data_IF_094859168196
#
_entry.id   IF_094859168196
#
_cell.length_a   1.000
_cell.length_b   1.000
_cell.length_c   1.000
_cell.angle_alpha   90.00
_cell.angle_beta   90.00
_cell.angle_gamma   90.00
#
_symmetry.space_group_name_H-M   'P 1'
#
loop_
_entity.id
_entity.type
_entity.pdbx_description
1 polymer ?
#
# COMPACT_ATOMS: atom_id res chain seq x y z
N UNK A 1 5.64 -54.52 30.79
CA UNK A 1 5.02 -52.48 31.08
C UNK A 1 4.76 -52.13 30.05
N UNK A 2 5.40 -52.78 28.92
CA UNK A 2 5.01 -51.23 27.50
C UNK A 2 3.85 -52.28 26.76
N UNK A 3 3.60 -53.07 26.67
CA UNK A 3 2.61 -53.75 26.15
C UNK A 3 1.08 -53.58 26.52
N UNK A 4 0.67 -53.59 27.98
CA UNK A 4 -0.07 -52.91 28.74
C UNK A 4 -0.59 -51.45 28.34
N UNK A 5 0.38 -50.57 27.98
CA UNK A 5 -0.12 -49.21 27.84
C UNK A 5 -0.40 -49.26 26.47
N UNK A 6 0.17 -49.88 25.68
CA UNK A 6 -0.27 -50.43 23.67
C UNK A 6 -1.80 -50.50 23.47
N UNK A 7 -1.93 -51.82 24.60
CA UNK A 7 -3.17 -52.12 24.29
C UNK A 7 -4.25 -51.30 25.32
N UNK A 8 -4.22 -50.42 26.24
CA UNK A 8 -5.13 -49.75 26.84
C UNK A 8 -5.10 -48.63 25.50
N UNK A 9 -4.28 -47.79 24.67
CA UNK A 9 -4.27 -47.21 24.01
C UNK A 9 -4.94 -47.12 22.77
N UNK A 10 -4.87 -48.21 22.35
CA UNK A 10 -5.95 -49.17 21.15
C UNK A 10 -6.96 -49.40 21.71
N UNK A 11 -7.73 -49.70 23.10
CA UNK A 11 -9.18 -50.29 23.55
C UNK A 11 -10.03 -48.33 23.69
N UNK A 12 -8.98 -47.29 24.22
CA UNK A 12 -9.41 -46.14 24.21
C UNK A 12 -9.21 -45.74 22.43
N UNK A 13 -8.29 -45.72 21.67
CA UNK A 13 -8.76 -45.21 20.53
C UNK A 13 -10.03 -46.18 19.65
N UNK A 14 -10.17 -47.25 19.81
CA UNK A 14 -11.30 -48.24 19.48
C UNK A 14 -12.73 -47.41 20.09
N UNK A 15 -12.98 -46.83 21.28
CA UNK A 15 -13.99 -46.53 21.41
C UNK A 15 -14.15 -44.64 20.80
N UNK A 16 -13.25 -44.20 20.90
CA UNK A 16 -13.72 -42.80 20.10
C UNK A 16 -13.88 -43.04 18.45
N UNK A 17 -13.28 -44.15 17.91
CA UNK A 17 -13.50 -44.06 16.75
C UNK A 17 -15.23 -45.11 16.55
N UNK A 18 -15.92 -45.87 17.49
CA UNK A 18 -17.25 -46.11 17.71
C UNK A 18 -18.12 -45.03 18.23
N UNK A 19 -17.50 -43.94 19.22
CA UNK A 19 -18.60 -42.64 19.16
C UNK A 19 -18.60 -42.03 18.41
N UNK A 20 -17.54 -42.03 17.30
CA UNK A 20 -17.85 -41.17 16.08
C UNK A 20 -18.34 -41.43 15.13
N UNK A 21 -18.75 -43.32 14.61
CA UNK A 21 -19.50 -43.72 13.91
C UNK A 21 -20.94 -43.40 14.62
N UNK A 22 -21.40 -44.00 15.70
CA UNK A 22 -22.37 -43.28 16.33
C UNK A 22 -23.24 -42.06 16.11
N UNK A 23 -21.52 -40.91 16.54
CA UNK A 23 -22.54 -40.12 16.18
C UNK A 23 -23.10 -39.39 14.66
N UNK A 24 -22.39 -40.04 13.72
CA UNK A 24 -22.48 -39.96 12.30
C UNK A 24 -23.96 -40.73 12.08
N UNK A 25 -24.57 -41.65 12.66
CA UNK A 25 -25.97 -41.90 12.35
C UNK A 25 -27.05 -41.36 12.91
N UNK A 26 -26.75 -41.06 13.98
CA UNK A 26 -27.70 -40.16 14.73
C UNK A 26 -27.89 -38.57 14.43
N UNK A 27 -26.97 -38.00 13.73
CA UNK A 27 -26.56 -36.77 13.04
C UNK A 27 -26.15 -35.63 14.53
N UNK A 28 -25.63 -36.51 15.70
CA UNK A 28 -25.46 -35.97 16.56
C UNK A 28 -24.43 -35.01 16.93
N UNK A 29 -24.21 -33.65 17.94
CA UNK A 29 -22.81 -32.90 17.38
C UNK A 29 -21.79 -33.69 17.94
N UNK A 30 -20.64 -33.26 16.73
CA UNK A 30 -19.73 -34.13 16.33
C UNK A 30 -18.27 -32.90 17.13
N UNK A 31 -18.58 -32.48 18.16
CA UNK A 31 -17.63 -31.66 18.80
C UNK A 31 -16.39 -32.17 19.49
N UNK A 32 -15.45 -31.99 19.13
CA UNK A 32 -14.34 -32.74 19.81
C UNK A 32 -14.42 -32.95 21.84
N UNK A 33 -15.50 -31.98 22.54
CA UNK A 33 -15.78 -32.34 23.97
C UNK A 33 -16.94 -33.26 23.77
N UNK A 34 -17.93 -33.73 22.88
CA UNK A 34 -19.06 -34.50 22.96
C UNK A 34 -18.45 -35.63 22.34
N UNK A 35 -17.61 -35.87 21.45
CA UNK A 35 -16.87 -37.38 21.47
C UNK A 35 -15.81 -37.74 22.13
N UNK A 36 -15.14 -36.59 23.54
CA UNK A 36 -14.44 -37.35 24.07
C UNK A 36 -15.08 -37.70 25.07
N UNK A 37 -16.04 -37.34 25.53
CA UNK A 37 -17.40 -37.66 27.14
C UNK A 37 -17.87 -38.82 26.65
N UNK A 38 -18.23 -39.52 24.90
CA UNK A 38 -18.76 -40.41 24.57
C UNK A 38 -18.23 -41.67 24.48
N UNK A 39 -16.80 -41.45 24.32
CA UNK A 39 -15.68 -42.26 24.45
C UNK A 39 -15.40 -42.29 25.70
N UNK A 40 -15.64 -41.63 26.74
CA UNK A 40 -15.27 -41.89 28.05
C UNK A 40 -13.53 -42.09 27.70
N UNK A 41 -13.19 -40.57 27.03
CA UNK A 41 -11.28 -40.62 27.50
C UNK A 41 -11.17 -38.77 27.24
N UNK A 42 -10.28 -38.64 28.05
CA UNK A 42 -10.10 -37.08 28.79
C UNK A 42 -9.61 -36.55 27.03
N UNK A 43 -10.05 -34.93 27.02
CA UNK A 43 -10.01 -34.52 25.48
C UNK A 43 -8.35 -34.07 25.24
N UNK A 44 -7.51 -34.16 26.78
CA UNK A 44 -6.20 -33.89 26.53
C UNK A 44 -5.54 -35.72 25.30
N UNK A 45 -6.25 -36.45 25.54
CA UNK A 45 -5.89 -38.03 24.63
C UNK A 45 -6.31 -37.40 23.23
N UNK A 46 -7.34 -36.63 22.66
CA UNK A 46 -7.50 -36.26 21.52
C UNK A 46 -6.57 -35.41 21.08
N UNK A 47 -6.27 -34.33 21.93
CA UNK A 47 -5.21 -33.39 21.42
C UNK A 47 -3.78 -33.92 21.48
N UNK A 48 -3.78 -35.11 21.74
CA UNK A 48 -1.81 -35.77 21.46
C UNK A 48 -1.96 -37.13 20.56
N UNK A 49 -3.26 -36.80 19.74
CA UNK A 49 -3.60 -38.07 18.31
C UNK A 49 -4.24 -37.40 17.32
N UNK A 50 -2.81 -36.49 16.48
CA UNK A 50 -3.98 -35.38 15.56
C UNK A 50 -4.93 -35.93 14.95
N UNK A 51 -4.64 -37.40 14.45
CA UNK A 51 -5.28 -38.36 13.36
C UNK A 51 -6.83 -38.46 13.96
N UNK A 52 -7.08 -38.67 15.18
CA UNK A 52 -8.56 -38.85 15.47
C UNK A 52 -9.20 -37.38 15.87
N UNK A 53 -8.36 -36.27 15.70
CA UNK A 53 -8.74 -34.81 15.53
C UNK A 53 -9.00 -34.64 14.39
N UNK A 54 -8.20 -34.89 13.40
CA UNK A 54 -8.60 -34.67 11.68
C UNK A 54 -10.14 -35.61 11.49
N UNK A 55 -10.00 -36.62 11.72
CA UNK A 55 -11.32 -37.67 11.88
C UNK A 55 -12.45 -36.40 12.15
N UNK A 56 -12.35 -36.37 13.43
CA UNK A 56 -13.93 -35.60 14.62
C UNK A 56 -13.86 -34.24 13.21
N UNK A 57 -12.94 -33.36 13.33
CA UNK A 57 -13.12 -32.21 12.36
C UNK A 57 -13.55 -32.21 11.04
N UNK A 58 -13.35 -33.41 10.22
CA UNK A 58 -13.80 -33.57 8.97
C UNK A 58 -15.27 -34.05 9.11
N UNK A 59 -15.60 -34.32 9.81
CA UNK A 59 -16.71 -35.28 10.31
C UNK A 59 -18.16 -33.75 10.79
N UNK A 60 -17.43 -32.98 11.39
CA UNK A 60 -17.98 -31.47 12.11
C UNK A 60 -18.14 -30.64 11.06
N UNK A 61 -17.04 -30.95 9.64
CA UNK A 61 -17.17 -30.08 8.69
C UNK A 61 -18.16 -30.92 7.19
N UNK A 62 -18.28 -31.80 7.86
CA UNK A 62 -19.05 -32.57 6.44
C UNK A 62 -20.42 -32.23 7.01
N UNK A 63 -21.65 -31.90 5.91
CA UNK A 63 -22.82 -31.30 5.99
C UNK A 63 -23.43 -32.68 7.11
N UNK A 64 -24.97 -32.44 7.77
CA UNK A 64 -25.72 -33.04 8.63
C UNK A 64 -26.28 -33.93 7.59
N UNK A 65 -25.89 -35.14 7.41
CA UNK A 65 -27.13 -36.27 7.07
C UNK A 65 -27.79 -36.80 7.82
N UNK A 66 -29.07 -35.87 7.80
CA UNK A 66 -30.40 -36.01 8.53
C UNK A 66 -30.72 -37.43 8.13
N UNK A 67 -30.79 -38.52 9.04
CA UNK A 67 -31.48 -39.73 8.85
C UNK A 67 -32.83 -39.65 8.46
N UNK A 68 -33.00 -39.43 7.05
CA UNK A 68 -34.54 -39.45 7.05
C UNK A 68 -35.33 -38.37 6.21
N UNK A 69 -34.35 -37.30 6.09
CA UNK A 69 -34.71 -35.55 5.24
C UNK A 69 -34.37 -36.01 3.96
N UNK A 70 -35.87 -36.66 3.53
CA UNK A 70 -36.43 -36.47 2.53
C UNK A 70 -36.79 -35.03 1.90
N UNK A 71 -36.01 -33.94 2.23
CA UNK A 71 -36.31 -32.55 1.55
C UNK A 71 -36.24 -32.98 -0.68
N UNK A 72 -36.62 -32.10 -1.33
CA UNK A 72 -36.08 -32.58 -2.55
C UNK A 72 -34.69 -32.48 -3.05
N UNK A 73 -34.45 -33.42 -3.26
CA UNK A 73 -33.00 -34.23 -3.52
C UNK A 73 -32.41 -32.63 -4.53
N UNK A 74 -31.69 -31.28 -3.68
CA UNK A 74 -31.06 -30.48 -4.82
C UNK A 74 -30.19 -31.54 -5.91
N UNK A 75 -30.98 -31.21 -7.56
CA UNK A 75 -30.31 -31.60 -8.43
C UNK A 75 -28.66 -31.58 -8.81
N UNK A 76 -27.55 -32.29 -9.08
CA UNK A 76 -26.81 -31.84 -9.36
C UNK A 76 -26.55 -30.23 -10.26
N UNK A 77 -27.47 -30.28 -11.38
CA UNK A 77 -27.66 -29.22 -12.12
C UNK A 77 -28.11 -27.94 -11.39
N UNK A 78 -28.76 -27.99 -10.38
CA UNK A 78 -29.04 -27.07 -9.19
C UNK A 78 -28.01 -26.15 -8.90
N UNK A 79 -27.04 -27.66 -7.83
CA UNK A 79 -25.65 -26.79 -7.73
C UNK A 79 -25.10 -26.36 -8.38
N UNK A 80 -25.12 -26.40 -9.96
CA UNK A 80 -23.98 -26.23 -10.60
C UNK A 80 -24.68 -24.79 -11.49
N UNK A 81 -25.66 -24.81 -11.87
CA UNK A 81 -26.32 -23.33 -11.44
C UNK A 81 -26.10 -22.40 -10.43
N UNK A 82 -26.22 -22.69 -9.36
CA UNK A 82 -25.65 -21.81 -8.67
C UNK A 82 -24.19 -21.72 -8.24
N UNK A 83 -23.42 -22.41 -8.14
CA UNK A 83 -22.23 -22.03 -8.19
C UNK A 83 -21.31 -21.32 -9.13
N UNK A 84 -22.36 -21.41 -10.62
CA UNK A 84 -21.84 -21.04 -11.71
C UNK A 84 -22.50 -18.98 -11.53
N UNK A 85 -23.67 -18.87 -10.62
CA UNK A 85 -24.37 -18.06 -10.36
C UNK A 85 -23.38 -17.38 -8.98
N UNK A 86 -22.86 -17.98 -8.25
CA UNK A 86 -21.88 -17.31 -7.05
C UNK A 86 -20.76 -16.90 -7.92
N UNK A 87 -19.82 -17.81 -8.69
CA UNK A 87 -18.45 -17.01 -9.68
C UNK A 87 -19.34 -15.99 -10.79
N UNK A 88 -20.41 -15.87 -11.07
CA UNK A 88 -20.61 -14.30 -11.69
C UNK A 88 -21.25 -13.56 -10.44
N UNK A 89 -21.70 -13.81 -10.03
CA UNK A 89 -21.27 -12.88 -8.39
C UNK A 89 -20.21 -12.19 -8.12
N UNK A 90 -19.43 -13.17 -7.76
CA UNK A 90 -17.71 -12.64 -7.28
C UNK A 90 -17.06 -11.80 -8.24
N UNK A 91 -17.04 -12.46 -9.76
CA UNK A 91 -16.49 -11.60 -10.57
C UNK A 91 -16.82 -10.03 -10.80
N UNK A 92 -18.44 -9.85 -10.55
CA UNK A 92 -18.71 -8.54 -10.64
C UNK A 92 -18.64 -7.69 -9.14
N UNK A 93 -18.44 -8.26 -8.31
CA UNK A 93 -17.69 -7.61 -6.96
C UNK A 93 -16.69 -7.07 -7.08
N UNK A 94 -15.62 -8.09 -7.14
CA UNK A 94 -14.25 -8.02 -7.95
C UNK A 94 -13.92 -6.42 -8.68
N UNK A 95 -14.81 -7.29 -9.88
CA UNK A 95 -15.12 -5.65 -10.52
C UNK A 95 -15.41 -4.34 -10.22
N UNK A 96 -16.07 -4.07 -9.39
CA UNK A 96 -16.93 -3.13 -8.47
C UNK A 96 -15.56 -2.73 -7.68
N UNK A 97 -15.04 -3.76 -7.30
CA UNK A 97 -13.69 -2.99 -5.87
C UNK A 97 -12.82 -2.64 -6.73
N UNK A 98 -12.18 -3.45 -8.23
CA UNK A 98 -10.89 -2.50 -8.91
C UNK A 98 -11.27 -1.22 -8.78
N UNK A 99 -13.23 -0.94 -9.77
CA UNK A 99 -13.41 0.56 -9.62
C UNK A 99 -13.31 1.10 -8.68
N UNK A 100 -13.75 1.04 -7.63
CA UNK A 100 -13.79 1.78 -6.40
C UNK A 100 -12.29 1.95 -5.99
N UNK A 101 -11.54 1.00 -5.82
CA UNK A 101 -9.89 0.99 -5.71
C UNK A 101 -9.62 2.36 -6.85
N UNK A 102 -9.70 2.40 -7.80
CA UNK A 102 -9.25 3.55 -9.23
C UNK A 102 -9.98 5.04 -8.95
N UNK A 103 -10.84 4.57 -8.57
CA UNK A 103 -11.90 5.87 -8.22
C UNK A 103 -11.14 6.80 -6.89
N UNK A 104 -11.05 5.62 -5.74
CA UNK A 104 -10.03 6.08 -4.24
C UNK A 104 -8.58 6.59 -4.56
N UNK A 105 -7.91 5.96 -5.41
CA UNK A 105 -6.44 6.21 -5.86
C UNK A 105 -6.58 7.74 -6.71
N UNK A 106 -7.95 7.97 -7.48
CA UNK A 106 -7.18 9.33 -8.21
C UNK A 106 -8.28 10.01 -7.05
N UNK A 107 -9.10 10.14 -6.41
CA UNK A 107 -9.26 10.69 -5.22
C UNK A 107 -8.26 11.77 -3.86
N UNK A 108 -7.61 10.55 -3.64
CA UNK A 108 -6.20 10.76 -2.96
C UNK A 108 -4.72 11.21 -3.73
N UNK A 109 -5.17 10.92 -5.11
CA UNK A 109 -3.89 11.73 -5.77
C UNK A 109 -4.46 13.08 -5.50
N UNK A 110 -5.64 13.51 -6.05
CA UNK A 110 -6.42 14.85 -6.37
C UNK A 110 -5.69 15.57 -5.56
N UNK A 111 -6.31 14.88 -3.98
CA UNK A 111 -6.36 15.43 -2.35
C UNK A 111 -4.56 15.84 -2.11
N UNK A 112 -3.27 14.22 -2.33
CA UNK A 112 -2.26 14.57 -2.48
C UNK A 112 -1.70 15.82 -2.95
N UNK A 113 -2.20 15.91 -4.50
CA UNK A 113 -2.17 16.83 -5.42
C UNK A 113 -2.36 18.28 -4.57
N UNK A 114 -3.20 18.36 -4.38
CA UNK A 114 -3.75 19.90 -2.96
C UNK A 114 -2.63 19.77 -1.59
N UNK A 115 -2.76 19.09 -1.28
CA UNK A 115 -1.68 19.20 -0.01
C UNK A 115 -0.58 18.76 -0.01
N UNK A 116 0.32 18.60 -0.98
CA UNK A 116 1.70 18.55 -1.18
C UNK A 116 2.37 19.78 -1.53
N UNK A 117 1.13 20.47 -2.25
CA UNK A 117 1.39 21.86 -2.51
C UNK A 117 2.66 21.90 -4.15
N UNK A 118 2.58 20.89 -4.87
CA UNK A 118 3.23 20.70 -6.58
C UNK A 118 2.02 21.68 -7.18
N UNK A 119 2.03 22.62 -6.52
CA UNK A 119 1.64 23.39 -7.84
C UNK A 119 1.35 24.15 -8.62
N UNK A 120 0.04 23.58 -9.57
CA UNK A 120 -0.42 23.24 -10.67
C UNK A 120 0.47 23.67 -11.99
N UNK A 121 -0.10 23.10 -13.08
CA UNK A 121 0.72 23.17 -14.25
C UNK A 121 0.85 24.87 -14.49
N UNK A 122 -0.31 25.85 -14.18
CA UNK A 122 -0.73 27.09 -14.02
C UNK A 122 1.17 27.68 -13.24
N UNK A 123 1.06 27.00 -11.91
CA UNK A 123 2.29 27.84 -11.03
C UNK A 123 3.69 27.41 -11.73
N UNK A 124 3.91 26.70 -11.95
CA UNK A 124 5.22 25.83 -13.39
C UNK A 124 5.10 26.86 -14.07
N UNK A 125 4.03 27.11 -15.12
CA UNK A 125 4.32 28.38 -15.79
C UNK A 125 4.45 29.64 -15.27
N UNK A 126 3.58 30.42 -14.18
CA UNK A 126 4.12 31.24 -13.28
C UNK A 126 5.66 31.58 -13.21
N UNK A 127 6.04 30.46 -12.02
CA UNK A 127 7.59 30.39 -12.22
C UNK A 127 8.55 30.61 -12.91
N UNK A 128 8.22 29.58 -14.39
CA UNK A 128 8.71 30.43 -15.78
C UNK A 128 8.93 31.58 -15.86
N UNK A 129 7.91 31.91 -16.56
CA UNK A 129 7.26 33.02 -16.60
C UNK A 129 8.55 34.25 -14.97
N UNK A 130 8.61 34.13 -14.31
CA UNK A 130 9.14 34.80 -13.36
C UNK A 130 10.76 34.41 -13.50
N UNK A 131 10.97 33.35 -13.79
CA UNK A 131 12.86 33.05 -13.93
C UNK A 131 12.78 33.78 -15.37
N UNK A 132 12.17 33.84 -16.24
CA UNK A 132 12.42 34.84 -17.70
C UNK A 132 12.91 36.31 -17.11
N UNK A 133 11.47 36.76 -16.57
CA UNK A 133 11.52 38.21 -15.75
C UNK A 133 12.94 38.58 -15.48
N UNK A 134 13.35 37.47 -14.78
CA UNK A 134 14.44 37.85 -13.46
C UNK A 134 15.85 37.46 -14.06
N UNK A 135 16.22 36.42 -15.22
CA UNK A 135 16.90 36.56 -16.44
C UNK A 135 17.18 38.18 -16.94
N UNK A 136 16.05 38.52 -17.51
CA UNK A 136 15.77 39.43 -18.24
C UNK A 136 16.08 41.08 -17.56
N UNK A 137 16.13 40.85 -16.28
CA UNK A 137 16.42 41.74 -15.25
C UNK A 137 17.92 41.87 -15.09
N UNK A 138 18.35 40.87 -14.90
CA UNK A 138 20.05 40.43 -14.73
C UNK A 138 20.83 41.05 -15.73
N UNK A 139 19.98 41.20 -17.07
CA UNK A 139 20.94 40.84 -18.32
C UNK A 139 20.81 42.81 -18.61
N UNK A 140 19.74 43.65 -18.08
CA UNK A 140 19.47 44.81 -17.97
C UNK A 140 20.21 45.56 -16.83
N UNK A 141 20.16 45.33 -15.32
CA UNK A 141 21.50 45.72 -14.54
C UNK A 141 22.59 45.57 -15.02
N UNK A 142 23.38 44.38 -15.71
CA UNK A 142 24.76 44.10 -16.19
C UNK A 142 25.59 44.91 -16.54
N UNK A 143 24.14 45.61 -18.17
CA UNK A 143 24.27 46.73 -18.74
C UNK A 143 24.50 47.87 -18.56
N UNK A 144 23.57 47.69 -17.50
CA UNK A 144 23.82 49.10 -16.92
C UNK A 144 24.59 49.73 -15.56
N UNK A 145 25.81 48.21 -15.38
CA UNK A 145 26.70 48.24 -14.32
C UNK A 145 28.05 49.03 -15.53
N UNK A 146 27.95 48.05 -16.60
CA UNK A 146 28.66 48.12 -18.02
C UNK A 146 28.58 49.66 -18.36
N UNK A 147 27.88 50.78 -18.44
CA UNK A 147 27.57 51.85 -19.15
C UNK A 147 28.24 52.70 -18.09
N UNK A 148 28.02 52.97 -17.05
CA UNK A 148 28.54 53.06 -15.68
C UNK A 148 29.99 53.06 -15.70
N UNK A 149 30.54 52.14 -15.58
CA UNK A 149 32.03 51.86 -15.43
C UNK A 149 32.50 52.91 -16.66
N UNK A 150 32.16 52.05 -18.04
CA UNK A 150 32.67 53.28 -18.85
C UNK A 150 32.46 55.12 -18.41
N UNK A 151 31.34 55.42 -18.10
CA UNK A 151 31.19 56.59 -17.78
C UNK A 151 32.10 57.12 -16.81
N UNK A 152 32.54 56.19 -15.67
CA UNK A 152 33.46 56.67 -14.91
C UNK A 152 35.11 56.44 -15.39
N UNK A 153 34.93 55.10 -16.31
CA UNK A 153 36.83 55.10 -17.20
C UNK A 153 37.27 56.63 -17.66
N UNK A 154 35.79 57.42 -18.66
CA UNK A 154 35.71 58.42 -19.38
C UNK A 154 36.26 59.59 -18.55
N UNK A 155 35.20 60.29 -17.41
CA UNK A 155 35.80 60.87 -16.44
C UNK A 155 37.15 60.88 -15.92
N UNK A 156 37.55 60.05 -15.26
CA UNK A 156 38.72 59.59 -15.00
C UNK A 156 39.96 59.82 -15.87
N UNK A 157 39.97 59.70 -17.01
CA UNK A 157 40.87 59.60 -18.25
C UNK A 157 40.71 61.27 -18.62
N UNK A 158 39.56 62.24 -18.49
CA UNK A 158 39.31 63.33 -18.89
C UNK A 158 39.92 63.84 -17.34
N UNK A 159 39.81 63.58 -16.35
CA UNK A 159 40.53 64.51 -15.19
C UNK A 159 41.87 64.32 -15.39
N UNK A 160 42.54 63.00 -15.08
CA UNK A 160 44.36 62.47 -15.82
C UNK A 160 44.71 63.83 -16.99
N UNK A 161 43.92 64.20 -17.81
CA UNK A 161 44.30 64.94 -18.92
C UNK A 161 43.97 66.46 -18.72
N UNK A 162 43.00 66.62 -17.37
CA UNK A 162 42.86 68.21 -17.11
C UNK A 162 44.34 67.98 -16.09
N UNK A 163 44.89 67.55 -15.21
CA UNK A 163 45.60 67.40 -14.24
C UNK A 163 47.13 67.38 -15.04
N UNK A 164 47.03 66.86 -16.06
CA UNK A 164 48.31 66.51 -16.96
C UNK A 164 48.33 68.43 -17.52
N UNK A 165 47.57 69.17 -18.12
CA UNK A 165 47.79 70.41 -18.78
C UNK A 165 47.92 71.21 -17.57
N UNK A 166 47.28 71.20 -16.26
CA UNK A 166 47.48 71.73 -15.66
C UNK A 166 48.90 72.23 -15.29
N UNK A 167 49.57 70.66 -14.97
CA UNK A 167 50.74 70.47 -14.44
C UNK A 167 52.02 71.35 -15.32
N UNK A 168 51.45 70.90 -16.76
CA UNK A 168 52.30 71.65 -17.68
C UNK A 168 52.78 73.16 -17.91
N UNK A 169 51.52 73.36 -17.23
CA UNK A 169 51.23 74.91 -17.56
C UNK A 169 51.78 75.74 -15.82
N UNK A 170 51.79 74.79 -14.72
CA UNK A 170 52.90 75.03 -14.20
C UNK A 170 54.56 74.90 -13.89
N UNK A 171 54.84 74.12 -14.98
CA UNK A 171 55.85 73.54 -14.87
C UNK A 171 56.91 74.61 -15.95
N UNK A 172 56.31 75.44 -16.54
CA UNK A 172 56.57 76.65 -17.69
C UNK A 172 57.28 77.30 -16.52
N UNK A 173 58.83 77.63 -16.55
CA UNK A 173 59.66 78.28 -16.39
C UNK A 173 59.48 79.78 -16.81
N UNK A 174 58.89 81.06 -15.88
CA UNK A 174 59.42 82.84 -16.68
C UNK A 174 60.73 82.70 -16.50
N UNK A 175 61.23 82.39 -17.60
CA UNK A 175 62.60 82.89 -18.29
C UNK A 175 62.50 84.56 -18.61
N UNK A 176 62.90 85.16 -16.91
CA UNK A 176 62.80 86.68 -17.17
C UNK A 176 64.06 86.88 -17.73
N UNK A 177 64.62 87.61 -18.64
CA UNK A 177 65.67 88.26 -19.04
C UNK A 177 66.29 87.95 -20.42
#
# INVERSE_FOLDING_TARGET
MLEGRRADTGRRRQRVLAALAEAAKDGSETSVAAIARRAGVDRTFLYRHRDLLGQVHAQAAAPPTVPGGRGPAVSRASLQADLVAAEARTARLAAHIRRLEGRLSQALGEQVWREVGISGPDDTEQLKARITTLEQQVVDLELRLQDRDDDLSAARAANRELMAQLNRGRDTPLHLG
#
